data_IF_122732100570
#
_entry.id   IF_122732100570
#
_cell.length_a   1.000
_cell.length_b   1.000
_cell.length_c   1.000
_cell.angle_alpha   90.00
_cell.angle_beta   90.00
_cell.angle_gamma   90.00
#
_symmetry.space_group_name_H-M   'P 1'
#
loop_
_entity.id
_entity.type
_entity.pdbx_description
1 polymer ?
#
# COMPACT_ATOMS: atom_id res chain seq x y z
N UNK A 1 9.02 -11.03 -36.71
CA UNK A 1 8.42 -11.47 -35.34
C UNK A 1 7.02 -10.45 -35.30
N UNK A 2 5.63 -10.67 -35.80
CA UNK A 2 4.28 -10.26 -35.45
C UNK A 2 4.01 -10.00 -34.36
N UNK A 3 4.21 -9.18 -33.44
CA UNK A 3 3.60 -9.46 -31.99
C UNK A 3 1.99 -10.01 -31.78
N UNK A 4 1.46 -11.09 -31.43
CA UNK A 4 -0.10 -11.48 -31.00
C UNK A 4 -0.74 -10.56 -30.29
N UNK A 5 -0.93 -9.76 -30.96
CA UNK A 5 -2.04 -8.43 -30.27
C UNK A 5 -2.84 -8.15 -31.35
N UNK A 6 -4.17 -9.64 -31.46
CA UNK A 6 -5.62 -8.73 -31.97
C UNK A 6 -6.13 -7.87 -31.69
N UNK A 7 -5.96 -6.29 -32.08
CA UNK A 7 -6.22 -4.90 -32.20
C UNK A 7 -7.53 -4.85 -32.12
N UNK A 8 -8.73 -6.16 -32.01
CA UNK A 8 -10.18 -5.86 -31.35
C UNK A 8 -10.55 -5.70 -30.17
N UNK A 9 -9.59 -5.53 -29.39
CA UNK A 9 -9.84 -5.44 -27.68
C UNK A 9 -8.98 -4.38 -27.24
N UNK A 10 -8.94 -3.46 -28.06
CA UNK A 10 -8.48 -2.47 -27.52
C UNK A 10 -9.42 -1.57 -26.32
N UNK A 11 -8.69 -1.45 -25.03
CA UNK A 11 -9.95 -1.18 -24.11
C UNK A 11 -9.02 0.68 -24.08
N UNK A 12 -9.83 1.35 -24.70
CA UNK A 12 -9.26 2.68 -24.55
C UNK A 12 -8.61 3.52 -23.20
N UNK A 13 -7.85 4.27 -23.37
CA UNK A 13 -6.88 4.57 -22.31
C UNK A 13 -5.72 3.94 -21.66
N UNK A 14 -5.85 2.24 -22.47
CA UNK A 14 -5.17 1.30 -22.00
C UNK A 14 -3.83 0.83 -22.80
N UNK A 15 -3.72 1.57 -24.03
CA UNK A 15 -2.82 0.87 -24.69
C UNK A 15 -1.89 2.43 -25.07
N UNK A 16 -0.95 2.30 -25.96
CA UNK A 16 0.31 3.27 -26.09
C UNK A 16 -0.46 4.42 -27.45
N UNK A 17 -1.22 3.73 -28.02
CA UNK A 17 -1.55 4.51 -29.35
C UNK A 17 -3.07 5.88 -29.01
N UNK A 18 -3.40 5.46 -27.85
CA UNK A 18 -4.66 5.83 -27.46
C UNK A 18 -4.27 7.23 -25.83
N UNK A 19 -3.02 6.61 -25.29
CA UNK A 19 -2.58 7.18 -24.09
C UNK A 19 -0.80 7.55 -24.44
N UNK A 20 -0.54 8.01 -25.43
CA UNK A 20 1.26 8.15 -25.94
C UNK A 20 2.45 7.45 -24.54
N UNK A 21 1.89 6.64 -24.06
CA UNK A 21 2.41 6.04 -22.90
C UNK A 21 2.86 4.88 -23.34
N UNK A 22 4.03 3.83 -23.35
CA UNK A 22 4.47 2.50 -23.44
C UNK A 22 4.10 1.96 -22.20
N UNK A 23 4.38 0.42 -22.44
CA UNK A 23 3.47 -0.52 -21.46
C UNK A 23 4.46 0.09 -20.10
N UNK A 24 6.01 0.15 -20.53
CA UNK A 24 6.88 0.65 -19.43
C UNK A 24 6.60 1.80 -18.63
N UNK A 25 5.85 2.59 -18.96
CA UNK A 25 5.48 4.07 -18.45
C UNK A 25 3.80 3.73 -18.30
N UNK A 26 3.43 2.32 -18.13
CA UNK A 26 2.05 2.08 -18.03
C UNK A 26 1.37 3.23 -17.24
N UNK A 27 1.61 3.47 -15.83
CA UNK A 27 1.09 4.30 -15.07
C UNK A 27 1.20 5.63 -15.13
N UNK A 28 1.69 6.06 -15.92
CA UNK A 28 1.68 7.13 -16.44
C UNK A 28 0.40 7.71 -17.37
N UNK A 29 -0.71 6.61 -17.36
CA UNK A 29 -1.81 6.49 -17.95
C UNK A 29 -2.89 6.82 -16.97
N UNK A 30 -2.68 6.96 -15.88
CA UNK A 30 -3.30 7.16 -14.79
C UNK A 30 -3.50 8.35 -14.32
N UNK A 31 -3.05 9.48 -14.43
CA UNK A 31 -2.46 10.94 -14.17
C UNK A 31 -3.83 11.64 -14.23
N UNK A 32 -4.78 11.56 -15.20
CA UNK A 32 -6.07 12.04 -15.17
C UNK A 32 -7.39 11.09 -14.58
N UNK A 33 -6.73 9.97 -14.08
CA UNK A 33 -7.70 8.93 -13.74
C UNK A 33 -8.12 8.68 -12.34
N UNK A 34 -8.40 9.94 -11.37
CA UNK A 34 -8.75 10.04 -10.34
C UNK A 34 -8.71 9.35 -9.32
N UNK A 35 -10.33 8.09 -9.78
CA UNK A 35 -10.29 7.31 -9.12
C UNK A 35 -9.30 6.00 -9.00
N UNK A 36 -8.80 5.84 -10.50
CA UNK A 36 -7.93 4.23 -10.66
C UNK A 36 -6.97 4.39 -9.68
N UNK A 37 -6.55 6.01 -9.70
CA UNK A 37 -4.85 6.31 -9.34
C UNK A 37 -5.09 5.96 -7.72
N UNK A 38 -6.57 6.65 -7.15
CA UNK A 38 -6.76 6.67 -5.79
C UNK A 38 -6.78 4.95 -5.39
N UNK A 39 -6.94 3.69 -6.24
CA UNK A 39 -7.21 2.28 -6.26
C UNK A 39 -5.60 1.80 -6.25
N UNK A 40 -4.74 2.40 -7.24
CA UNK A 40 -3.70 2.32 -7.22
C UNK A 40 -2.63 2.70 -6.00
N UNK A 41 -2.77 3.70 -5.04
CA UNK A 41 -2.34 3.73 -4.10
C UNK A 41 -3.03 3.55 -2.61
N UNK A 42 -4.11 2.99 -3.08
CA UNK A 42 -4.82 1.88 -1.93
C UNK A 42 -4.69 1.17 -1.87
N UNK A 43 -4.54 0.54 -2.87
CA UNK A 43 -3.52 -0.82 -2.98
C UNK A 43 -2.07 -1.16 -2.41
N UNK A 44 -1.53 -0.39 -3.02
CA UNK A 44 -0.24 0.00 -2.82
C UNK A 44 -0.29 0.09 -1.12
N UNK A 45 -0.43 0.94 -0.42
CA UNK A 45 -0.71 1.03 0.79
C UNK A 45 -1.06 -0.35 1.81
N UNK A 46 -1.80 -0.88 1.09
CA UNK A 46 -2.20 -2.68 1.67
C UNK A 46 -1.27 -3.35 1.13
N UNK A 47 -0.36 -3.09 0.40
CA UNK A 47 1.11 -4.17 0.66
C UNK A 47 2.44 -3.78 1.08
N UNK A 48 2.20 -2.63 1.59
CA UNK A 48 3.04 -2.55 2.61
C UNK A 48 2.72 -2.59 4.25
N UNK A 49 1.38 -2.31 4.31
CA UNK A 49 0.41 -3.04 5.70
C UNK A 49 1.17 -4.46 5.55
N UNK A 50 0.67 -5.02 4.23
CA UNK A 50 0.64 -6.66 4.16
C UNK A 50 1.89 -7.40 4.15
N UNK A 51 3.47 -6.36 3.73
CA UNK A 51 4.75 -6.64 4.36
C UNK A 51 4.94 -7.03 5.94
N UNK A 52 4.37 -5.47 6.41
CA UNK A 52 4.74 -5.14 7.85
C UNK A 52 3.86 -6.66 8.87
N UNK A 53 2.81 -7.01 8.54
CA UNK A 53 2.11 -7.84 9.07
C UNK A 53 2.98 -9.26 9.33
N UNK A 54 2.73 -9.80 7.79
CA UNK A 54 3.64 -11.21 7.48
C UNK A 54 4.79 -11.16 7.82
N UNK A 55 5.80 -10.35 8.04
CA UNK A 55 7.20 -9.94 8.13
C UNK A 55 7.54 -10.11 9.58
N UNK A 56 6.43 -9.21 10.18
CA UNK A 56 6.26 -9.39 11.75
C UNK A 56 6.48 -10.54 12.26
N UNK A 57 4.98 -11.09 11.88
CA UNK A 57 4.57 -12.72 12.14
C UNK A 57 5.90 -13.84 11.84
N UNK A 58 6.55 -13.44 10.57
CA UNK A 58 7.87 -14.43 10.09
C UNK A 58 8.62 -14.02 11.27
N UNK A 59 9.40 -12.97 11.98
CA UNK A 59 10.12 -12.73 13.11
C UNK A 59 9.68 -13.51 14.14
N UNK A 60 8.15 -13.48 14.47
CA UNK A 60 7.77 -13.95 16.07
C UNK A 60 8.03 -15.47 15.39
N UNK A 61 7.71 -16.14 14.54
CA UNK A 61 8.36 -17.13 13.99
C UNK A 61 9.21 -17.74 14.61
N UNK A 62 10.26 -17.15 14.12
CA UNK A 62 11.51 -17.68 14.06
C UNK A 62 12.61 -16.91 15.42
N UNK A 63 11.71 -15.85 16.60
CA UNK A 63 12.62 -15.42 17.55
C UNK A 63 12.76 -16.80 18.38
N UNK A 64 13.95 -16.62 18.61
CA UNK A 64 14.78 -17.26 19.94
C UNK A 64 15.18 -16.35 21.10
N UNK A 65 14.29 -16.74 22.04
CA UNK A 65 14.30 -15.55 23.22
C UNK A 65 15.70 -15.89 23.80
N UNK A 66 16.60 -16.74 23.91
CA UNK A 66 17.66 -16.64 24.83
C UNK A 66 19.07 -16.37 23.86
N UNK A 67 18.70 -15.96 22.57
CA UNK A 67 19.81 -14.90 21.73
C UNK A 67 19.59 -13.71 21.72
N UNK A 68 19.95 -12.59 21.91
CA UNK A 68 19.89 -11.25 21.18
C UNK A 68 19.59 -11.09 20.00
N UNK A 69 18.49 -10.14 19.52
CA UNK A 69 17.66 -9.75 18.31
C UNK A 69 18.24 -9.76 17.58
N UNK A 70 19.53 -8.87 17.31
CA UNK A 70 20.48 -8.37 16.78
C UNK A 70 21.41 -9.63 16.49
N UNK A 71 21.50 -10.75 16.67
CA UNK A 71 21.74 -12.11 15.87
C UNK A 71 21.22 -12.77 15.47
N UNK A 72 19.74 -12.90 14.95
CA UNK A 72 18.72 -13.60 14.59
C UNK A 72 18.35 -12.60 13.28
N UNK A 73 18.53 -11.69 12.22
CA UNK A 73 18.16 -10.94 11.28
C UNK A 73 17.15 -10.14 11.75
N UNK A 74 16.69 -10.36 12.65
CA UNK A 74 15.23 -9.41 13.12
C UNK A 74 15.18 -7.69 12.40
N UNK A 75 14.45 -7.22 12.16
CA UNK A 75 14.32 -6.18 12.01
C UNK A 75 13.10 -5.18 12.13
N UNK A 76 12.22 -5.76 12.39
CA UNK A 76 10.64 -5.34 12.72
C UNK A 76 10.79 -5.74 14.20
N UNK A 77 10.77 -6.43 15.09
CA UNK A 77 11.26 -6.89 16.50
C UNK A 77 11.75 -6.19 17.32
N UNK A 78 12.62 -5.34 16.84
CA UNK A 78 13.53 -4.25 17.31
C UNK A 78 12.85 -2.91 17.21
N UNK A 79 11.89 -2.58 16.81
CA UNK A 79 10.94 -1.76 15.94
C UNK A 79 10.17 -1.56 17.39
N UNK A 80 9.47 -2.65 17.53
CA UNK A 80 8.23 -2.63 18.50
C UNK A 80 9.28 -2.95 19.47
N UNK A 81 10.14 -3.22 20.29
CA UNK A 81 11.17 -3.41 20.87
C UNK A 81 11.27 -1.74 21.63
N UNK A 82 11.78 -1.15 21.10
CA UNK A 82 12.13 -0.09 21.04
C UNK A 82 10.45 1.42 21.06
N UNK A 83 9.66 0.72 21.25
CA UNK A 83 8.67 1.50 21.61
C UNK A 83 8.14 1.15 23.15
N UNK A 84 8.70 -0.12 23.24
CA UNK A 84 8.42 -0.46 25.11
C UNK A 84 7.79 -1.71 25.03
N UNK A 85 7.24 -2.37 24.02
CA UNK A 85 6.58 -3.33 23.91
C UNK A 85 7.55 -5.14 23.98
N UNK A 86 6.85 -5.57 25.19
CA UNK A 86 7.74 -6.72 25.12
C UNK A 86 8.94 -7.09 25.70
N UNK A 87 9.53 -5.90 26.10
CA UNK A 87 10.52 -5.34 26.62
C UNK A 87 10.80 -5.32 28.57
N UNK A 88 11.33 -5.55 28.77
CA UNK A 88 11.94 -5.47 30.55
C UNK A 88 13.42 -4.65 30.09
N UNK A 89 13.78 -4.54 31.78
CA UNK A 89 15.00 -3.69 32.48
C UNK A 89 16.01 -4.28 31.27
N UNK A 90 17.22 -3.64 30.81
CA UNK A 90 17.92 -3.91 30.26
C UNK A 90 18.28 -4.79 28.76
N UNK A 91 16.51 -4.24 28.28
CA UNK A 91 16.05 -4.92 26.95
C UNK A 91 15.55 -5.90 26.36
N UNK A 92 15.46 -7.05 28.15
CA UNK A 92 15.63 -8.43 27.69
C UNK A 92 13.52 -8.40 27.57
N UNK A 93 13.39 -9.65 26.41
CA UNK A 93 12.28 -9.54 25.87
C UNK A 93 11.52 -11.05 26.72
N UNK A 94 10.09 -10.40 27.80
CA UNK A 94 9.70 -10.98 28.68
C UNK A 94 8.65 -11.35 28.46
N UNK A 95 7.57 -10.82 27.11
CA UNK A 95 6.10 -11.34 26.42
C UNK A 95 6.59 -10.78 25.06
N UNK A 96 6.11 -11.85 24.34
CA UNK A 96 5.80 -12.17 22.84
C UNK A 96 5.04 -11.63 22.63
N UNK A 97 3.33 -11.77 23.18
CA UNK A 97 2.17 -11.71 22.85
C UNK A 97 1.96 -10.20 22.07
N UNK A 98 2.55 -9.51 22.51
CA UNK A 98 2.66 -7.80 21.79
C UNK A 98 3.37 -7.68 20.62
N UNK A 99 4.01 -8.41 19.87
CA UNK A 99 4.21 -9.05 18.55
C UNK A 99 3.82 -9.31 18.08
N UNK A 100 3.13 -10.75 18.61
CA UNK A 100 2.27 -11.33 17.49
C UNK A 100 0.67 -10.45 16.97
N UNK A 101 0.47 -9.34 18.42
CA UNK A 101 -1.08 -8.66 18.15
C UNK A 101 -0.64 -7.54 17.12
N UNK A 102 0.65 -7.31 17.15
CA UNK A 102 1.07 -6.10 16.05
C UNK A 102 0.90 -6.92 14.65
N UNK A 103 1.83 -7.96 14.33
CA UNK A 103 1.64 -8.60 12.74
C UNK A 103 0.29 -8.92 12.47
N UNK A 104 -0.96 -9.55 13.77
CA UNK A 104 -1.65 -10.51 12.65
C UNK A 104 -2.90 -8.82 12.64
N UNK A 105 -2.52 -7.74 13.51
CA UNK A 105 -3.56 -6.19 12.96
C UNK A 105 -3.03 -6.14 12.11
N UNK A 106 -2.14 -5.79 11.59
CA UNK A 106 -1.53 -5.47 10.59
C UNK A 106 -1.85 -6.02 9.22
N UNK A 107 -1.72 -8.06 9.19
CA UNK A 107 -1.86 -8.26 8.49
C UNK A 107 -3.99 -8.80 8.28
N UNK A 108 -4.70 -8.57 8.76
CA UNK A 108 -5.81 -8.34 8.86
C UNK A 108 -6.06 -7.08 8.02
N UNK A 109 -5.74 -5.63 8.30
CA UNK A 109 -6.08 -4.72 8.16
C UNK A 109 -5.29 -4.33 6.55
N UNK A 110 -4.28 -5.16 6.24
CA UNK A 110 -3.76 -5.22 4.81
C UNK A 110 -4.76 -5.36 3.84
N UNK A 111 -5.79 -6.24 3.97
CA UNK A 111 -6.67 -7.22 3.46
C UNK A 111 -7.78 -5.94 3.32
N UNK A 112 -8.59 -5.12 4.23
CA UNK A 112 -9.28 -4.02 3.91
C UNK A 112 -9.05 -3.12 2.72
N UNK A 113 -8.00 -2.71 3.00
CA UNK A 113 -7.08 -2.03 2.23
C UNK A 113 -7.07 -2.37 0.77
N UNK A 114 -6.42 -3.54 0.68
CA UNK A 114 -6.49 -4.46 -0.58
C UNK A 114 -7.45 -4.55 -1.73
N UNK A 115 -8.85 -4.57 -0.70
CA UNK A 115 -10.04 -4.94 -0.82
C UNK A 115 -10.71 -3.38 -1.43
N UNK A 116 -10.20 -2.24 -1.07
CA UNK A 116 -10.53 -0.88 -1.46
C UNK A 116 -10.01 -0.60 -2.29
N UNK A 117 -8.36 -0.94 -2.45
CA UNK A 117 -7.68 -0.68 -4.01
C UNK A 117 -8.05 -1.28 -4.96
N UNK A 118 -8.20 -2.52 -4.51
CA UNK A 118 -8.86 -3.68 -6.08
C UNK A 118 -10.39 -2.88 -6.40
N UNK A 119 -11.10 -2.69 -5.28
CA UNK A 119 -12.68 -1.89 -6.36
C UNK A 119 -12.33 -0.42 -6.78
N UNK A 120 -11.67 -0.01 -6.33
CA UNK A 120 -11.74 1.68 -6.78
C UNK A 120 -10.70 1.67 -8.26
N UNK A 121 -9.65 0.74 -8.52
CA UNK A 121 -9.49 0.10 -9.46
C UNK A 121 -9.61 -0.30 -10.48
N UNK A 122 -10.17 -1.35 -10.30
CA UNK A 122 -10.89 -2.08 -11.10
C UNK A 122 -12.68 -1.83 -11.35
N UNK A 123 -13.18 -1.57 -10.43
CA UNK A 123 -14.81 -1.84 -10.37
C UNK A 123 -15.21 -0.21 -10.29
N UNK A 124 -14.79 0.89 -9.66
CA UNK A 124 -14.98 2.11 -9.19
C UNK A 124 -14.85 2.84 -10.71
N UNK A 125 -15.36 4.40 -10.03
CA UNK A 125 -15.59 5.46 -11.03
C UNK A 125 -14.00 5.82 -11.89
N UNK A 126 -13.96 5.75 -12.62
CA UNK A 126 -12.37 5.72 -13.50
C UNK A 126 -12.14 7.46 -12.94
N UNK A 127 -13.08 8.53 -13.00
CA UNK A 127 -13.07 9.91 -12.43
C UNK A 127 -13.62 10.14 -11.07
N UNK A 128 -13.53 10.98 -10.33
CA UNK A 128 -13.97 11.15 -8.99
C UNK A 128 -14.82 12.74 -9.12
N UNK A 129 -14.41 13.36 -10.22
CA UNK A 129 -14.53 15.02 -9.90
C UNK A 129 -16.22 15.10 -10.74
N UNK A 130 -17.14 14.10 -11.14
CA UNK A 130 -18.49 14.63 -11.39
C UNK A 130 -19.55 13.92 -10.31
N UNK A 131 -19.18 12.65 -9.94
CA UNK A 131 -19.56 11.74 -9.02
C UNK A 131 -19.28 12.15 -7.33
N UNK A 132 -18.20 12.73 -6.87
CA UNK A 132 -17.83 13.18 -5.74
C UNK A 132 -17.15 14.38 -5.67
N UNK A 133 -17.57 15.73 -6.05
CA UNK A 133 -16.61 16.69 -5.82
C UNK A 133 -15.73 17.04 -4.85
N UNK A 134 -15.84 16.54 -3.47
CA UNK A 134 -15.08 16.74 -2.55
C UNK A 134 -13.99 15.63 -2.86
N UNK A 135 -14.34 14.73 -3.38
CA UNK A 135 -13.18 13.74 -3.50
C UNK A 135 -12.26 13.95 -4.88
N UNK A 136 -12.97 14.40 -6.10
CA UNK A 136 -12.79 14.62 -7.21
C UNK A 136 -11.40 15.96 -6.68
N UNK A 137 -10.63 15.87 -8.37
CA UNK A 137 -9.41 17.18 -7.93
C UNK A 137 -8.63 17.23 -9.26
N UNK A 138 -8.53 18.44 -9.52
CA UNK A 138 -7.57 18.42 -10.84
C UNK A 138 -5.85 19.29 -10.04
N UNK A 139 -5.06 18.88 -10.84
CA UNK A 139 -3.93 18.87 -10.78
C UNK A 139 -3.19 20.22 -10.77
N UNK A 140 -4.10 21.41 -11.48
CA UNK A 140 -3.74 22.68 -11.65
C UNK A 140 -4.76 23.14 -11.02
N UNK A 141 -5.62 22.72 -10.11
CA UNK A 141 -6.10 23.30 -9.04
C UNK A 141 -5.20 23.88 -7.53
N UNK A 142 -4.99 24.62 -7.19
CA UNK A 142 -3.89 25.03 -6.41
C UNK A 142 -4.56 24.73 -5.29
N UNK A 143 -5.52 25.16 -4.58
CA UNK A 143 -6.00 25.42 -3.94
C UNK A 143 -6.90 23.69 -2.98
N UNK A 144 -7.22 23.33 -3.82
CA UNK A 144 -7.74 21.76 -4.09
C UNK A 144 -6.00 21.05 -3.83
N UNK A 145 -5.02 20.89 -4.30
CA UNK A 145 -3.98 20.44 -3.68
C UNK A 145 -3.46 20.83 -2.51
N UNK A 146 -3.53 21.87 -2.22
CA UNK A 146 -2.61 22.50 -0.97
C UNK A 146 -3.89 21.83 0.53
N UNK A 147 -5.49 22.02 -0.03
CA UNK A 147 -5.40 21.17 1.15
C UNK A 147 -5.79 19.98 1.10
N UNK A 148 -5.78 19.15 0.27
CA UNK A 148 -4.98 17.51 0.25
C UNK A 148 -4.08 17.35 1.25
N UNK A 149 -3.21 18.23 0.97
CA UNK A 149 -1.84 18.41 1.79
C UNK A 149 -1.95 18.76 2.98
N UNK A 150 -3.16 19.72 3.19
CA UNK A 150 -2.88 20.37 4.94
C UNK A 150 -4.28 19.18 5.24
N UNK A 151 -4.07 18.32 5.04
CA UNK A 151 -5.16 17.05 5.58
C UNK A 151 -4.72 16.02 5.97
N UNK A 152 -3.43 15.72 5.35
CA UNK A 152 -2.03 14.89 5.53
C UNK A 152 -0.84 15.34 6.51
N UNK A 153 -1.29 16.44 7.14
CA UNK A 153 -0.27 17.23 7.60
C UNK A 153 -0.47 16.86 9.22
#
# INVERSE_FOLDING_TARGET
METLFNGTLSVAGRDQETTGFAWWAGNARLINLSGKLLGAHVAHAGLIVFWAGAMNLFEVAHFVPEKPMYEQGLILLPHLATLGWGVGPGGEVIDTFPYFVSGVLHLISSAVLGFGGIYHALLGPETLEESFPFFGYVWKDRNKMTTILGIHL
#
